data_IF_396764159896
#
_entry.id   IF_396764159896
#
_cell.length_a   1.000
_cell.length_b   1.000
_cell.length_c   1.000
_cell.angle_alpha   90.00
_cell.angle_beta   90.00
_cell.angle_gamma   90.00
#
_symmetry.space_group_name_H-M   'P 1'
#
loop_
_entity.id
_entity.type
_entity.pdbx_description
1 polymer ?
#
# COMPACT_ATOMS: atom_id res chain seq x y z
N UNK A 1 3.40 22.36 14.92
CA UNK A 1 2.66 22.51 14.00
C UNK A 1 1.26 21.61 13.72
N UNK A 2 0.89 20.59 14.60
CA UNK A 2 0.03 19.35 14.57
C UNK A 2 -1.22 19.62 13.65
N UNK A 3 -1.65 18.80 12.62
CA UNK A 3 -3.16 19.24 12.18
C UNK A 3 -3.71 18.10 12.81
N UNK A 4 -4.96 18.54 13.80
CA UNK A 4 -5.91 17.82 14.08
C UNK A 4 -7.13 18.04 13.30
N UNK A 5 -7.47 16.70 12.83
CA UNK A 5 -8.72 16.12 12.15
C UNK A 5 -9.62 15.86 12.89
N UNK A 6 -10.50 16.59 13.38
CA UNK A 6 -11.95 16.33 14.33
C UNK A 6 -13.08 15.99 13.37
N UNK A 7 -13.16 14.94 12.62
CA UNK A 7 -14.67 14.55 12.20
C UNK A 7 -15.42 13.78 12.60
N UNK A 8 -15.90 12.79 13.82
CA UNK A 8 -16.73 11.79 13.97
C UNK A 8 -17.65 12.23 15.12
N UNK A 9 -18.99 12.87 14.57
CA UNK A 9 -20.25 12.22 14.24
C UNK A 9 -21.25 12.47 12.92
N UNK A 10 -21.31 11.52 13.09
CA UNK A 10 -22.49 11.18 12.31
C UNK A 10 -22.06 10.95 10.79
N UNK A 11 -20.72 9.59 10.58
CA UNK A 11 -20.35 8.95 8.52
C UNK A 11 -21.69 8.94 8.16
N UNK A 12 -22.21 9.04 7.42
CA UNK A 12 -23.66 8.74 6.02
C UNK A 12 -22.52 7.47 5.67
N UNK A 13 -23.67 6.53 5.85
CA UNK A 13 -23.53 5.03 5.13
C UNK A 13 -22.49 5.48 3.26
N UNK A 14 -22.69 6.59 3.14
CA UNK A 14 -22.26 6.84 1.86
C UNK A 14 -20.75 7.24 1.96
N UNK A 15 -20.37 8.01 3.69
CA UNK A 15 -18.59 8.23 3.41
C UNK A 15 -18.19 6.91 4.03
N UNK A 16 -19.32 5.74 4.44
CA UNK A 16 -18.35 4.71 4.52
C UNK A 16 -18.19 3.82 3.37
N UNK A 17 -19.19 3.80 2.50
CA UNK A 17 -18.54 3.35 1.17
C UNK A 17 -17.75 4.38 0.13
N UNK A 18 -17.51 5.76 0.41
CA UNK A 18 -16.51 6.49 -0.66
C UNK A 18 -15.23 6.02 -0.04
N UNK A 19 -14.69 5.98 1.76
CA UNK A 19 -13.75 5.21 1.95
C UNK A 19 -13.30 3.95 1.38
N UNK A 20 -14.27 3.55 1.35
CA UNK A 20 -13.83 1.74 0.89
C UNK A 20 -13.55 2.02 -0.81
N UNK A 21 -14.68 3.25 -1.43
CA UNK A 21 -14.02 2.95 -2.73
C UNK A 21 -12.31 3.77 -2.81
N UNK A 22 -11.89 4.80 -1.64
CA UNK A 22 -10.47 5.23 -1.86
C UNK A 22 -9.56 4.39 -1.25
N UNK A 23 -10.33 2.99 -0.29
CA UNK A 23 -9.36 2.18 -0.09
C UNK A 23 -9.02 0.97 -0.65
N UNK A 24 -9.82 0.74 -1.61
CA UNK A 24 -9.75 0.15 -3.02
C UNK A 24 -9.04 0.46 -3.92
N UNK A 25 -9.05 2.04 -4.74
CA UNK A 25 -8.21 2.32 -5.13
C UNK A 25 -6.67 2.05 -4.81
N UNK A 26 -6.30 2.30 -3.82
CA UNK A 26 -5.04 2.27 -2.99
C UNK A 26 -4.38 0.43 -2.68
N UNK A 27 -5.41 -0.40 -2.81
CA UNK A 27 -5.27 -1.76 -2.95
C UNK A 27 -4.88 -1.91 -4.16
N UNK A 28 -5.61 -1.63 -5.58
CA UNK A 28 -5.06 -1.58 -7.02
C UNK A 28 -3.83 -0.96 -7.21
N UNK A 29 -3.66 0.07 -6.53
CA UNK A 29 -2.37 0.72 -6.90
C UNK A 29 -0.81 -0.04 -6.55
N UNK A 30 -1.36 -0.36 -5.30
CA UNK A 30 -0.18 -2.06 -4.44
C UNK A 30 -0.14 -2.84 -5.52
N UNK A 31 -1.25 -3.90 -6.55
CA UNK A 31 -1.28 -4.71 -6.91
C UNK A 31 -0.60 -4.69 -7.75
N UNK A 32 -0.69 -2.86 -8.85
CA UNK A 32 0.23 -2.64 -9.97
C UNK A 32 1.72 -2.98 -9.91
N UNK A 33 1.98 -2.54 -8.29
CA UNK A 33 3.23 -2.61 -8.18
C UNK A 33 3.90 -4.31 -7.69
N UNK A 34 2.72 -4.76 -7.46
CA UNK A 34 2.93 -6.42 -7.30
C UNK A 34 3.35 -6.74 -8.69
N UNK A 35 2.39 -6.53 -9.79
CA UNK A 35 2.37 -6.96 -11.15
C UNK A 35 3.91 -6.75 -11.80
N UNK A 36 4.01 -5.33 -11.38
CA UNK A 36 5.54 -5.07 -12.50
C UNK A 36 6.51 -5.80 -11.61
N UNK A 37 6.83 -6.04 -10.32
CA UNK A 37 7.32 -6.30 -9.63
C UNK A 37 7.56 -8.15 -10.39
N UNK A 38 6.36 -8.91 -10.75
CA UNK A 38 6.44 -10.50 -10.56
C UNK A 38 6.71 -10.35 -12.10
N UNK A 39 7.02 -8.96 -13.20
CA UNK A 39 7.24 -9.21 -14.16
C UNK A 39 8.81 -9.49 -14.18
N UNK A 40 9.54 -7.98 -14.13
CA UNK A 40 10.51 -8.33 -13.74
C UNK A 40 11.31 -9.31 -13.23
N UNK A 41 10.93 -9.62 -12.04
CA UNK A 41 11.62 -11.26 -11.44
C UNK A 41 11.62 -12.09 -12.43
N UNK A 42 10.30 -12.57 -12.60
CA UNK A 42 10.08 -13.88 -13.76
C UNK A 42 10.87 -13.06 -15.38
N UNK A 43 11.47 -12.07 -15.61
CA UNK A 43 11.82 -11.80 -17.17
C UNK A 43 13.82 -11.81 -16.55
N UNK A 44 14.18 -11.72 -14.81
CA UNK A 44 15.46 -11.48 -14.54
C UNK A 44 16.12 -13.13 -14.81
N UNK A 45 15.03 -14.29 -13.93
CA UNK A 45 15.10 -15.22 -13.91
C UNK A 45 15.26 -15.98 -14.98
N UNK A 46 14.34 -15.64 -16.24
CA UNK A 46 14.43 -16.32 -17.42
C UNK A 46 15.89 -16.06 -18.01
N UNK A 47 16.07 -14.69 -17.64
CA UNK A 47 17.66 -14.29 -18.52
C UNK A 47 18.95 -15.48 -17.95
N UNK A 48 18.33 -15.47 -16.38
CA UNK A 48 19.66 -16.00 -15.96
C UNK A 48 19.66 -17.18 -16.24
N UNK A 49 18.43 -18.02 -15.92
CA UNK A 49 18.43 -19.69 -16.56
C UNK A 49 18.81 -20.29 -18.09
N UNK A 50 18.92 -18.78 -18.94
CA UNK A 50 19.19 -19.16 -20.49
C UNK A 50 20.82 -18.84 -20.16
N UNK A 51 21.72 -20.45 -21.21
CA UNK A 51 22.96 -20.24 -21.37
C UNK A 51 23.20 -19.27 -22.33
N UNK A 52 22.35 -18.84 -23.28
CA UNK A 52 22.19 -18.53 -24.71
C UNK A 52 22.90 -17.23 -24.42
N UNK A 53 22.04 -16.50 -23.14
CA UNK A 53 21.48 -15.24 -22.93
C UNK A 53 23.15 -14.69 -21.71
N UNK A 54 24.40 -15.21 -21.97
CA UNK A 54 25.19 -15.38 -21.35
C UNK A 54 26.28 -13.22 -21.17
N UNK A 55 26.24 -13.20 -22.45
CA UNK A 55 26.34 -11.64 -22.61
C UNK A 55 25.63 -10.69 -22.26
N UNK A 56 24.31 -11.25 -21.51
CA UNK A 56 23.47 -10.16 -20.79
C UNK A 56 23.12 -10.17 -19.70
N UNK A 57 23.61 -11.12 -19.21
CA UNK A 57 23.39 -11.90 -17.55
C UNK A 57 23.75 -10.57 -16.67
N UNK A 58 24.25 -9.28 -16.59
CA UNK A 58 24.41 -7.99 -16.06
C UNK A 58 23.19 -7.59 -15.95
N UNK A 59 22.48 -7.59 -17.04
CA UNK A 59 21.05 -7.29 -17.22
C UNK A 59 19.92 -7.92 -16.44
N UNK A 60 19.77 -9.31 -16.31
CA UNK A 60 19.41 -10.14 -15.62
C UNK A 60 19.67 -9.69 -14.14
N UNK A 61 20.39 -10.24 -13.49
CA UNK A 61 20.82 -9.99 -12.14
C UNK A 61 20.34 -8.33 -11.41
N UNK A 62 20.35 -7.13 -12.57
CA UNK A 62 19.98 -5.97 -12.26
C UNK A 62 18.46 -6.14 -12.17
N UNK A 63 17.35 -6.61 -13.06
CA UNK A 63 16.27 -6.91 -12.90
C UNK A 63 15.66 -7.45 -11.73
N UNK A 64 16.55 -8.79 -11.15
CA UNK A 64 16.52 -9.23 -9.90
C UNK A 64 16.07 -8.07 -8.60
N UNK A 65 17.94 -7.38 -8.94
CA UNK A 65 17.37 -6.01 -7.95
C UNK A 65 16.56 -5.64 -7.70
N UNK A 66 16.18 -4.94 -8.65
CA UNK A 66 15.24 -3.83 -9.19
C UNK A 66 13.35 -3.67 -8.80
N UNK A 67 13.08 -5.22 -9.09
CA UNK A 67 12.58 -6.11 -8.55
C UNK A 67 11.49 -5.47 -7.16
N UNK A 68 12.59 -6.35 -6.24
CA UNK A 68 12.34 -6.25 -4.86
C UNK A 68 12.08 -4.86 -4.54
N UNK A 69 13.23 -4.04 -5.08
CA UNK A 69 13.24 -2.62 -4.68
C UNK A 69 11.71 -2.16 -4.92
N UNK A 70 11.58 -2.40 -5.91
CA UNK A 70 9.93 -1.46 -6.61
C UNK A 70 8.81 -2.12 -5.51
N UNK A 71 8.64 -3.29 -5.36
CA UNK A 71 8.13 -4.53 -4.04
C UNK A 71 8.07 -3.59 -3.32
N UNK A 72 9.65 -3.47 -2.66
CA UNK A 72 9.61 -2.75 -1.17
C UNK A 72 8.98 -0.88 -1.22
N UNK A 73 9.10 -0.51 -1.86
CA UNK A 73 8.61 0.74 -2.10
C UNK A 73 6.75 0.55 -2.38
N UNK A 74 6.71 0.08 -3.07
CA UNK A 74 4.78 -0.21 -2.94
C UNK A 74 4.54 -1.01 -1.54
N UNK A 75 5.17 -1.85 -1.02
CA UNK A 75 4.67 -2.18 0.75
C UNK A 75 4.75 -1.34 1.30
N UNK A 76 6.07 -0.20 1.29
CA UNK A 76 6.30 0.44 2.59
C UNK A 76 5.23 1.88 2.57
N UNK A 77 4.41 2.18 1.32
CA UNK A 77 3.45 3.24 0.92
C UNK A 77 2.08 2.14 1.38
N UNK A 78 2.13 1.11 0.97
CA UNK A 78 0.36 0.45 1.49
C UNK A 78 0.62 0.10 2.70
N UNK A 79 1.50 -0.23 4.01
CA UNK A 79 1.47 0.13 5.06
C UNK A 79 1.56 1.10 6.00
N UNK A 80 2.00 1.99 5.43
CA UNK A 80 2.23 3.63 5.93
C UNK A 80 0.98 4.09 5.71
N UNK A 81 0.24 3.75 4.77
CA UNK A 81 -1.63 4.20 4.76
C UNK A 81 -2.52 3.05 5.53
N UNK A 82 -2.09 2.42 5.64
CA UNK A 82 -3.08 0.93 6.29
C UNK A 82 -2.79 1.26 7.81
N UNK A 83 -1.44 1.54 8.48
CA UNK A 83 -1.34 2.19 9.71
C UNK A 83 -2.05 3.41 10.49
N UNK A 84 -1.87 4.60 9.43
CA UNK A 84 -2.81 5.74 10.04
C UNK A 84 -3.69 5.88 10.44
N UNK A 85 -4.68 4.85 9.88
CA UNK A 85 -6.19 4.90 10.06
C UNK A 85 -6.79 3.93 11.13
N UNK A 86 -5.29 3.17 11.57
CA UNK A 86 -5.41 1.89 13.41
C UNK A 86 -5.28 2.92 14.13
N UNK A 87 -4.76 3.98 14.63
CA UNK A 87 -4.24 4.74 16.01
C UNK A 87 -5.40 5.37 15.81
N UNK A 88 -6.82 5.46 15.41
CA UNK A 88 -8.05 6.69 14.99
C UNK A 88 -9.20 5.88 16.10
N UNK A 89 -9.24 4.77 16.33
CA UNK A 89 -10.30 3.87 16.67
C UNK A 89 -10.46 3.41 18.44
N UNK A 90 -9.36 3.74 18.74
CA UNK A 90 -8.93 2.84 20.34
C UNK A 90 -9.45 4.11 21.18
N UNK A 91 -9.67 5.35 20.71
CA UNK A 91 -10.27 6.22 21.92
C UNK A 91 -11.54 6.61 22.17
N UNK A 92 -12.56 5.47 21.77
CA UNK A 92 -14.14 5.48 21.72
C UNK A 92 -14.92 4.96 22.72
N UNK A 93 -13.92 4.52 24.33
CA UNK A 93 -14.47 3.77 24.68
C UNK A 93 -15.51 4.69 25.86
N UNK A 94 -14.72 5.69 26.39
CA UNK A 94 -15.38 6.32 27.26
C UNK A 94 -16.15 8.29 27.00
N UNK A 95 -17.27 8.01 26.70
CA UNK A 95 -18.24 9.31 27.04
C UNK A 95 -18.71 9.70 27.88
N UNK A 96 -17.88 11.01 28.10
CA UNK A 96 -18.67 11.65 29.61
C UNK A 96 -20.01 12.33 29.09
N UNK A 97 -21.51 11.41 29.47
CA UNK A 97 -22.77 11.72 29.82
C UNK A 97 -22.63 13.35 29.89
N UNK A 98 -22.95 14.64 28.94
CA UNK A 98 -22.79 16.04 29.49
C UNK A 98 -24.19 15.94 29.04
N UNK A 99 -25.17 16.28 30.24
CA UNK A 99 -26.32 17.31 30.05
C UNK A 99 -26.82 18.20 28.82
N UNK A 100 -28.09 17.82 28.45
CA UNK A 100 -28.14 19.12 27.62
C UNK A 100 -28.90 20.01 28.05
N UNK A 101 -29.08 21.64 27.54
CA UNK A 101 -30.11 22.59 27.99
C UNK A 101 -31.40 22.07 26.27
#
# INVERSE_FOLDING_TARGET
>A
MKYKVTFKSHLSLTDILALDRTRLANERTFLAYFRSFVVFLSSGLAIVKLDILKDILWIGYLLIVIGPVLLFIGAIRFYYVRRHIKKMYDYDGELPETDQP
#
